data_IF_787062393347
#
_entry.id   IF_787062393347
#
_cell.length_a   1.000
_cell.length_b   1.000
_cell.length_c   1.000
_cell.angle_alpha   90.00
_cell.angle_beta   90.00
_cell.angle_gamma   90.00
#
_symmetry.space_group_name_H-M   'P 1'
#
loop_
_entity.id
_entity.type
_entity.pdbx_description
1 polymer ?
#
# COMPACT_ATOMS: atom_id res chain seq x y z
N UNK A 1 -5.10 13.74 -36.76
CA UNK A 1 -5.03 14.07 -35.13
C UNK A 1 -5.64 13.08 -34.73
N UNK A 2 -6.44 11.92 -34.83
CA UNK A 2 -6.51 10.89 -34.10
C UNK A 2 -5.37 10.17 -33.39
N UNK A 3 -4.52 9.66 -34.52
CA UNK A 3 -3.06 8.82 -33.93
C UNK A 3 -2.75 9.80 -33.33
N UNK A 4 -2.42 11.08 -32.42
CA UNK A 4 -1.92 11.47 -31.55
C UNK A 4 -2.31 11.34 -30.11
N UNK A 5 -3.81 11.81 -30.80
CA UNK A 5 -4.43 11.41 -29.22
C UNK A 5 -4.65 9.83 -28.87
N UNK A 6 -4.47 8.53 -30.00
CA UNK A 6 -4.39 7.26 -29.02
C UNK A 6 -2.85 7.25 -28.58
N UNK A 7 -1.91 7.94 -29.40
CA UNK A 7 -0.30 7.61 -28.77
C UNK A 7 -0.53 8.38 -27.12
N UNK A 8 -1.27 9.55 -27.09
CA UNK A 8 -1.51 10.08 -25.65
C UNK A 8 -2.15 9.38 -24.45
N UNK A 9 -3.13 8.58 -25.01
CA UNK A 9 -4.24 7.99 -23.97
C UNK A 9 -3.14 6.39 -23.87
N UNK A 10 -2.22 5.98 -24.91
CA UNK A 10 -1.49 4.36 -24.67
C UNK A 10 -0.60 5.37 -23.66
N UNK A 11 0.02 6.29 -23.46
CA UNK A 11 1.50 6.47 -22.81
C UNK A 11 0.98 7.10 -21.42
N UNK A 12 -0.38 7.46 -20.98
CA UNK A 12 -1.54 7.42 -20.16
C UNK A 12 -1.47 5.88 -19.27
N UNK A 13 -1.72 5.33 -20.07
CA UNK A 13 -1.86 3.91 -19.83
C UNK A 13 -0.22 2.97 -19.52
N UNK A 14 0.32 2.98 -20.20
CA UNK A 14 1.70 2.47 -19.88
C UNK A 14 2.65 3.42 -18.79
N UNK A 15 2.05 4.40 -18.66
CA UNK A 15 2.91 5.18 -17.13
C UNK A 15 1.87 5.26 -15.79
N UNK A 16 0.76 4.93 -15.82
CA UNK A 16 -0.29 5.25 -15.02
C UNK A 16 -0.55 3.38 -14.17
N UNK A 17 -0.03 2.27 -15.08
CA UNK A 17 0.10 1.08 -14.16
C UNK A 17 0.78 0.74 -13.24
N UNK A 18 2.33 0.79 -13.52
CA UNK A 18 3.14 0.79 -12.88
C UNK A 18 2.91 1.91 -11.17
N UNK A 19 2.33 2.61 -11.52
CA UNK A 19 1.89 3.94 -9.99
C UNK A 19 0.99 3.35 -9.03
N UNK A 20 -0.19 2.74 -9.48
CA UNK A 20 -1.31 2.45 -9.22
C UNK A 20 -0.88 1.19 -8.54
N UNK A 21 0.16 -0.09 -9.08
CA UNK A 21 0.46 -1.88 -8.42
C UNK A 21 1.43 -1.20 -7.72
N UNK A 22 1.94 -0.06 -6.82
CA UNK A 22 3.04 0.13 -5.82
C UNK A 22 2.47 -0.80 -4.63
N UNK A 23 2.50 -1.65 -4.28
CA UNK A 23 2.35 -2.46 -3.12
C UNK A 23 3.74 -2.38 -2.30
N UNK A 24 4.10 -0.65 -2.07
CA UNK A 24 4.58 -0.15 -0.91
C UNK A 24 3.91 -0.75 -0.05
N UNK A 25 4.29 -1.65 0.93
CA UNK A 25 3.92 -1.55 2.32
C UNK A 25 3.59 -0.33 3.03
N UNK A 26 2.36 0.21 2.96
CA UNK A 26 1.73 1.47 2.89
C UNK A 26 2.18 1.36 4.58
N UNK A 27 2.74 0.97 5.37
CA UNK A 27 3.24 1.06 6.83
C UNK A 27 4.31 2.33 6.97
N UNK A 28 3.57 3.41 8.02
CA UNK A 28 4.55 4.34 8.26
C UNK A 28 6.18 3.58 8.57
N UNK A 29 7.10 3.77 8.28
CA UNK A 29 8.27 3.53 8.35
C UNK A 29 8.29 4.04 9.92
N UNK A 30 9.42 2.79 10.70
CA UNK A 30 9.15 3.71 12.16
C UNK A 30 10.48 4.69 12.20
N UNK A 31 10.52 5.73 12.60
CA UNK A 31 11.53 6.87 13.55
C UNK A 31 12.64 5.36 13.77
N UNK A 32 13.21 6.54 13.19
CA UNK A 32 14.83 6.23 13.41
C UNK A 32 15.39 5.99 14.62
N UNK A 33 15.05 6.56 15.88
CA UNK A 33 15.43 6.49 16.87
C UNK A 33 14.65 5.08 17.60
N UNK A 34 13.49 4.88 17.15
CA UNK A 34 12.59 3.80 17.45
C UNK A 34 13.14 2.72 17.22
N UNK A 35 13.28 2.61 15.67
CA UNK A 35 14.19 1.65 14.62
C UNK A 35 15.46 0.81 15.61
N UNK A 36 16.16 1.96 16.22
CA UNK A 36 17.59 1.94 16.84
C UNK A 36 17.62 1.24 17.72
N UNK A 37 16.23 1.61 18.54
CA UNK A 37 16.21 0.36 19.91
C UNK A 37 15.37 -0.77 19.72
N UNK A 38 14.12 -1.09 18.84
CA UNK A 38 13.16 -2.20 18.75
C UNK A 38 13.98 -3.54 17.97
N UNK A 39 14.88 -2.85 17.03
CA UNK A 39 15.09 -3.81 16.11
C UNK A 39 15.99 -4.75 16.54
N UNK A 40 17.06 -4.19 17.16
CA UNK A 40 18.38 -5.12 18.05
C UNK A 40 17.68 -5.67 19.24
N UNK A 41 16.81 -4.90 20.08
CA UNK A 41 16.28 -6.27 21.22
C UNK A 41 15.21 -7.32 20.27
N UNK A 42 14.55 -7.30 19.06
CA UNK A 42 14.28 -8.43 18.87
C UNK A 42 15.30 -9.37 18.17
N UNK A 43 16.56 -9.02 17.56
CA UNK A 43 17.38 -9.67 17.42
C UNK A 43 17.34 -10.46 18.37
N UNK A 44 18.19 -9.91 19.86
CA UNK A 44 18.65 -10.36 20.84
C UNK A 44 17.56 -11.15 21.62
N UNK A 45 16.18 -11.27 21.31
CA UNK A 45 15.84 -12.01 21.92
C UNK A 45 15.02 -13.05 21.26
N UNK A 46 14.83 -13.01 19.81
CA UNK A 46 15.08 -14.42 18.99
C UNK A 46 16.41 -15.25 19.01
N UNK A 47 17.71 -14.39 19.57
CA UNK A 47 18.25 -15.58 19.90
C UNK A 47 18.88 -16.15 21.36
N UNK A 48 17.59 -15.73 22.39
CA UNK A 48 17.74 -15.85 23.33
C UNK A 48 19.12 -15.46 24.24
N UNK A 49 18.99 -13.80 23.81
CA UNK A 49 20.62 -13.06 24.55
C UNK A 49 19.95 -12.17 25.66
N UNK A 50 19.01 -13.12 26.84
CA UNK A 50 18.38 -11.99 27.43
C UNK A 50 19.21 -10.56 28.12
N UNK A 51 20.80 -10.81 28.67
CA UNK A 51 21.61 -10.05 28.61
C UNK A 51 21.41 -8.52 27.59
N UNK A 52 21.63 -9.44 26.67
CA UNK A 52 21.37 -8.03 25.18
C UNK A 52 20.47 -7.63 25.38
N UNK A 53 19.53 -8.11 25.42
CA UNK A 53 17.80 -7.34 24.85
C UNK A 53 17.45 -6.26 26.35
N UNK A 54 18.00 -7.12 27.59
CA UNK A 54 17.94 -6.01 28.98
C UNK A 54 18.63 -4.99 28.67
N UNK A 55 19.47 -4.52 27.42
CA UNK A 55 20.38 -3.05 27.27
C UNK A 55 19.44 -2.12 26.64
N UNK A 56 18.65 -2.91 26.11
CA UNK A 56 17.18 -1.70 25.17
C UNK A 56 15.81 -1.48 26.54
N UNK A 57 15.76 -2.00 27.62
CA UNK A 57 14.67 -2.31 28.46
C UNK A 57 15.00 -1.11 29.32
N UNK A 58 13.59 -0.32 29.63
CA UNK A 58 13.50 0.34 30.84
C UNK A 58 14.20 0.09 32.29
N UNK A 59 15.02 0.77 32.99
CA UNK A 59 15.60 0.42 34.54
C UNK A 59 13.70 -0.02 35.52
N UNK A 60 12.96 0.22 35.03
CA UNK A 60 11.37 -0.13 35.60
C UNK A 60 10.96 -1.47 35.47
N UNK A 61 11.18 -2.00 33.77
CA UNK A 61 10.62 -2.98 32.95
C UNK A 61 11.65 -3.85 33.43
N UNK A 62 12.92 -4.59 34.02
CA UNK A 62 13.82 -5.32 33.74
C UNK A 62 13.75 -6.54 34.18
N UNK A 63 13.11 -6.49 35.45
CA UNK A 63 12.45 -7.32 36.45
C UNK A 63 10.93 -8.36 35.67
N UNK A 64 10.58 -7.38 35.11
CA UNK A 64 9.06 -7.81 34.60
C UNK A 64 9.27 -8.96 33.53
N UNK A 65 10.17 -8.40 32.28
CA UNK A 65 11.01 -8.47 31.43
C UNK A 65 11.71 -9.74 31.34
N UNK A 66 12.44 -9.90 32.64
CA UNK A 66 13.16 -11.34 32.74
C UNK A 66 12.27 -12.48 33.03
N UNK A 67 11.22 -12.13 33.90
CA UNK A 67 10.33 -13.62 34.29
C UNK A 67 9.66 -14.04 32.92
N UNK A 68 9.27 -12.57 32.02
CA UNK A 68 8.56 -13.53 31.01
C UNK A 68 9.46 -13.74 29.47
N UNK A 69 10.80 -13.07 29.41
CA UNK A 69 11.58 -13.71 28.63
C UNK A 69 11.64 -15.02 27.95
N UNK A 70 11.97 -16.07 28.40
CA UNK A 70 11.97 -17.23 28.30
C UNK A 70 11.07 -17.94 27.21
N UNK A 71 9.74 -17.57 27.56
CA UNK A 71 8.15 -18.16 26.90
C UNK A 71 8.50 -16.96 25.51
N UNK A 72 8.35 -15.62 25.77
CA UNK A 72 8.30 -15.14 24.48
C UNK A 72 9.42 -14.94 23.61
N UNK A 73 10.50 -15.17 23.94
CA UNK A 73 11.46 -15.62 23.03
C UNK A 73 11.60 -16.69 22.14
N UNK A 74 11.25 -18.16 23.00
CA UNK A 74 10.57 -19.04 22.29
C UNK A 74 9.66 -19.11 21.06
N UNK A 75 8.49 -18.23 22.01
CA UNK A 75 7.41 -18.06 20.67
C UNK A 75 8.53 -16.84 18.92
N UNK A 76 8.84 -16.05 19.70
CA UNK A 76 9.60 -15.27 18.79
C UNK A 76 10.86 -15.94 18.02
N UNK A 77 11.36 -16.69 18.60
CA UNK A 77 12.78 -17.42 18.04
C UNK A 77 11.87 -18.37 16.65
N UNK A 78 11.07 -19.13 16.60
CA UNK A 78 9.76 -20.31 15.78
C UNK A 78 8.98 -19.10 15.22
N UNK A 79 8.72 -17.98 14.91
CA UNK A 79 8.19 -16.79 14.48
C UNK A 79 9.03 -16.51 13.26
N UNK A 80 8.01 -16.08 11.84
CA UNK A 80 8.57 -15.20 10.88
C UNK A 80 9.01 -13.76 11.14
N UNK A 81 9.71 -12.99 10.66
CA UNK A 81 10.40 -11.77 10.42
C UNK A 81 8.90 -11.11 10.94
N UNK A 82 8.72 -10.19 11.61
CA UNK A 82 7.06 -9.80 12.21
C UNK A 82 7.28 -8.24 11.55
N UNK A 83 6.51 -8.00 11.06
CA UNK A 83 6.50 -6.36 10.46
C UNK A 83 5.66 -5.60 11.33
N UNK A 84 5.46 -4.18 11.40
CA UNK A 84 5.05 -3.29 11.92
C UNK A 84 3.76 -3.47 11.59
N UNK A 85 2.64 -4.06 12.01
CA UNK A 85 0.98 -3.32 11.94
C UNK A 85 0.76 -2.09 12.31
N UNK A 86 1.15 -1.36 13.32
CA UNK A 86 0.20 -0.33 13.95
C UNK A 86 1.60 0.46 14.73
N UNK A 87 1.28 1.92 14.61
CA UNK A 87 2.03 2.78 15.53
C UNK A 87 1.21 3.90 16.07
N UNK A 88 1.24 3.91 17.19
CA UNK A 88 0.38 4.90 17.71
C UNK A 88 1.33 5.74 18.57
N UNK A 89 1.37 7.29 18.70
CA UNK A 89 2.16 7.78 19.75
C UNK A 89 1.20 7.98 20.97
N UNK A 90 2.12 7.55 21.91
CA UNK A 90 1.01 8.10 23.40
C UNK A 90 2.15 9.27 23.96
N UNK A 91 1.71 10.02 24.23
CA UNK A 91 2.46 11.48 24.84
C UNK A 91 3.72 11.59 24.82
N UNK A 92 4.64 11.33 25.45
CA UNK A 92 6.46 11.19 25.11
C UNK A 92 6.72 9.66 24.71
N UNK A 93 5.69 8.89 24.81
CA UNK A 93 6.23 7.21 23.89
C UNK A 93 5.40 7.14 22.63
N UNK A 94 6.18 6.08 22.34
CA UNK A 94 5.27 5.10 21.09
C UNK A 94 5.09 3.84 21.67
N UNK A 95 3.92 3.26 20.94
CA UNK A 95 3.43 2.23 21.50
C UNK A 95 2.87 1.49 19.78
N UNK A 96 3.77 0.46 19.78
CA UNK A 96 3.99 -0.29 18.22
C UNK A 96 3.50 -1.76 18.02
N UNK A 97 2.65 -2.29 17.52
CA UNK A 97 2.61 -3.49 17.73
C UNK A 97 2.79 -4.16 16.21
N UNK A 98 3.44 -5.09 16.55
CA UNK A 98 3.92 -5.76 15.34
C UNK A 98 3.31 -7.14 14.99
N UNK A 99 2.80 -7.38 13.87
CA UNK A 99 2.59 -9.21 13.45
C UNK A 99 3.05 -9.75 12.64
N UNK A 100 3.08 -10.87 12.33
CA UNK A 100 3.08 -11.76 11.39
C UNK A 100 2.35 -13.00 11.29
N UNK A 101 2.12 -13.80 9.84
CA UNK A 101 1.66 -15.27 9.94
C UNK A 101 2.59 -16.21 10.50
N UNK A 102 2.46 -16.86 11.18
CA UNK A 102 3.18 -18.01 11.14
C UNK A 102 2.24 -19.63 10.91
N UNK A 103 1.89 -20.02 9.31
CA UNK A 103 0.91 -21.01 9.22
C UNK A 103 -0.41 -20.51 9.48
N UNK A 104 -1.42 -21.08 10.07
CA UNK A 104 -2.76 -20.55 10.43
C UNK A 104 -2.99 -19.59 11.65
N UNK A 105 -1.59 -19.53 12.37
CA UNK A 105 -1.66 -18.85 13.31
C UNK A 105 -1.09 -17.34 13.36
N UNK A 106 -1.49 -16.00 13.96
CA UNK A 106 -1.12 -15.64 14.03
C UNK A 106 -0.08 -14.71 15.41
N UNK A 107 1.37 -14.39 14.87
CA UNK A 107 2.35 -13.71 16.18
C UNK A 107 1.94 -12.52 16.45
N UNK A 108 1.78 -11.94 17.06
CA UNK A 108 1.12 -10.45 17.46
C UNK A 108 2.54 -10.32 18.95
N UNK A 109 3.43 -9.02 18.61
CA UNK A 109 3.95 -8.50 19.58
C UNK A 109 3.64 -7.19 19.63
N UNK A 110 3.86 -6.61 20.74
CA UNK A 110 3.30 -5.48 21.38
C UNK A 110 4.37 -4.99 21.49
N UNK A 111 4.56 -3.68 21.66
CA UNK A 111 5.90 -3.12 22.16
C UNK A 111 5.73 -1.95 22.55
N UNK A 112 5.87 -1.08 23.97
CA UNK A 112 5.84 0.49 24.12
C UNK A 112 7.04 1.01 24.24
N UNK A 113 7.61 2.07 23.84
CA UNK A 113 8.98 2.61 23.28
C UNK A 113 8.90 3.72 24.55
N UNK A 114 9.44 4.03 25.43
CA UNK A 114 9.55 5.64 26.28
C UNK A 114 10.68 6.24 26.56
N UNK A 115 10.95 7.21 26.25
CA UNK A 115 12.56 8.37 26.58
C UNK A 115 12.23 8.29 27.85
N UNK A 116 13.39 7.21 28.19
CA UNK A 116 13.81 7.71 29.55
C UNK A 116 15.01 8.48 29.50
N UNK A 117 15.28 9.21 30.35
CA UNK A 117 16.68 10.26 30.39
C UNK A 117 17.23 11.22 28.79
N UNK A 118 15.83 11.08 28.06
CA UNK A 118 16.66 11.30 26.61
C UNK A 118 16.47 10.34 25.74
N UNK A 119 16.98 9.09 26.38
CA UNK A 119 17.07 7.60 25.34
C UNK A 119 15.91 7.09 24.91
N UNK A 120 15.60 6.49 23.81
CA UNK A 120 14.39 5.44 23.80
C UNK A 120 14.65 3.96 24.38
N UNK A 121 13.68 3.45 25.38
CA UNK A 121 13.56 2.67 26.37
C UNK A 121 12.70 1.60 26.03
N UNK A 122 12.22 0.49 25.84
CA UNK A 122 11.34 -0.77 26.18
C UNK A 122 10.83 -0.34 27.62
N UNK A 123 9.82 -0.15 27.72
CA UNK A 123 8.86 0.28 28.98
C UNK A 123 7.70 -1.21 29.09
N UNK A 124 7.41 -1.52 27.75
CA UNK A 124 6.72 -3.15 27.76
C UNK A 124 7.09 -3.46 26.19
N UNK A 125 6.76 -5.19 26.67
CA UNK A 125 6.56 -5.70 25.60
C UNK A 125 6.07 -7.14 25.87
N UNK A 126 5.42 -7.82 24.78
CA UNK A 126 4.77 -8.75 25.22
C UNK A 126 4.34 -9.99 23.54
N UNK A 127 4.30 -11.04 23.37
CA UNK A 127 4.04 -11.89 22.62
C UNK A 127 2.82 -12.33 22.86
N UNK A 128 1.82 -12.72 21.63
CA UNK A 128 1.07 -13.62 22.07
C UNK A 128 0.65 -13.89 20.65
N UNK A 129 0.30 -15.46 20.60
CA UNK A 129 -0.27 -16.07 19.40
C UNK A 129 -1.68 -16.17 19.32
N UNK A 130 -2.42 -15.41 18.57
CA UNK A 130 -3.97 -15.76 18.18
C UNK A 130 -4.09 -16.40 16.30
N UNK A 131 -5.60 -17.12 16.39
CA UNK A 131 -5.91 -17.36 15.75
C UNK A 131 -6.51 -16.72 14.35
N UNK A 132 -6.76 -15.42 15.00
CA UNK A 132 -7.21 -14.25 13.55
C UNK A 132 -5.95 -13.38 14.01
N UNK A 133 -5.71 -12.36 12.78
CA UNK A 133 -4.90 -11.37 12.38
C UNK A 133 -5.86 -10.11 13.66
N UNK A 134 -4.61 -9.36 13.67
CA UNK A 134 -5.15 -7.64 14.55
C UNK A 134 -6.13 -7.37 13.70
N UNK A 135 -7.16 -6.66 13.87
CA UNK A 135 -8.12 -6.39 13.23
C UNK A 135 -7.68 -5.31 13.04
N UNK A 136 -6.76 -4.23 12.93
CA UNK A 136 -5.78 -3.46 12.25
C UNK A 136 -5.04 -3.63 10.85
N UNK A 137 -4.91 -5.10 11.07
CA UNK A 137 -4.16 -6.07 9.94
C UNK A 137 -5.07 -6.46 8.75
N UNK A 138 -6.71 -6.89 9.05
CA UNK A 138 -7.52 -6.88 8.45
C UNK A 138 -8.26 -5.75 7.84
N UNK A 139 -8.31 -4.55 8.68
CA UNK A 139 -8.36 -3.40 7.67
C UNK A 139 -7.72 -2.97 6.78
N UNK A 140 -6.30 -2.95 6.94
CA UNK A 140 -5.41 -2.67 5.68
C UNK A 140 -5.34 -3.40 4.75
N UNK A 141 -5.47 -4.81 4.88
CA UNK A 141 -5.19 -5.81 4.09
C UNK A 141 -6.76 -5.67 3.30
N UNK A 142 -8.17 -5.83 3.84
CA UNK A 142 -9.18 -5.17 3.02
C UNK A 142 -9.21 -3.87 2.37
N UNK A 143 -8.65 -2.65 2.80
CA UNK A 143 -8.71 -1.59 2.15
C UNK A 143 -7.87 -1.63 1.12
N UNK A 144 -7.19 -2.65 0.97
CA UNK A 144 -5.74 -2.88 -0.17
C UNK A 144 -6.73 -3.52 -1.31
N UNK A 145 -7.68 -4.54 -0.70
CA UNK A 145 -8.52 -5.30 -1.98
C UNK A 145 -9.57 -4.66 -2.38
N UNK A 146 -10.02 -3.97 -1.74
CA UNK A 146 -10.33 -2.86 -1.88
C UNK A 146 -10.69 -1.74 -3.25
N UNK A 147 -9.62 -1.27 -2.45
CA UNK A 147 -8.42 -0.36 -3.74
C UNK A 147 -8.35 -0.98 -4.83
N UNK A 148 -7.76 -1.99 -4.85
CA UNK A 148 -7.95 -2.80 -6.07
C UNK A 148 -8.54 -3.33 -7.01
N UNK A 149 -9.77 -3.45 -6.50
CA UNK A 149 -11.49 -3.95 -6.99
C UNK A 149 -11.93 -2.71 -7.62
N UNK A 150 -11.34 -1.18 -6.65
CA UNK A 150 -12.09 -0.23 -7.17
C UNK A 150 -10.86 0.74 -8.43
N UNK A 151 -9.52 0.08 -8.35
CA UNK A 151 -8.81 0.61 -9.48
C UNK A 151 -9.43 -0.60 -10.77
N UNK A 152 -9.94 -1.92 -10.71
CA UNK A 152 -10.14 -2.48 -11.66
C UNK A 152 -11.29 -1.94 -12.33
N UNK A 153 -12.40 -1.69 -11.38
CA UNK A 153 -13.83 -1.32 -12.12
C UNK A 153 -13.50 0.15 -12.62
N UNK A 154 -12.70 1.60 -12.11
CA UNK A 154 -12.47 2.53 -13.04
C UNK A 154 -11.60 2.05 -14.77
N UNK A 155 -10.75 0.78 -14.48
CA UNK A 155 -10.12 0.66 -15.61
C UNK A 155 -11.05 -0.10 -16.80
N UNK A 156 -11.95 -1.16 -16.18
CA UNK A 156 -13.50 -1.49 -16.96
C UNK A 156 -14.25 -0.70 -17.52
N UNK A 157 -14.07 0.88 -16.66
CA UNK A 157 -15.18 1.63 -17.04
C UNK A 157 -14.28 2.16 -18.19
N UNK A 158 -13.47 2.60 -18.58
CA UNK A 158 -12.20 4.04 -18.67
C UNK A 158 -12.68 2.84 -20.34
N UNK A 159 -12.14 1.90 -20.18
CA UNK A 159 -12.33 1.30 -21.27
C UNK A 159 -13.34 0.86 -22.34
N UNK A 160 -14.81 0.83 -21.24
CA UNK A 160 -16.29 0.83 -22.13
C UNK A 160 -16.41 2.10 -22.70
N UNK A 161 -16.12 3.01 -21.90
CA UNK A 161 -16.53 4.64 -22.43
C UNK A 161 -15.60 4.85 -23.47
N UNK A 162 -14.23 3.91 -23.30
CA UNK A 162 -13.51 4.29 -25.34
C UNK A 162 -13.99 3.62 -26.36
N UNK A 163 -14.80 2.31 -25.96
CA UNK A 163 -15.39 1.69 -26.82
C UNK A 163 -16.43 2.12 -27.48
N UNK A 164 -17.40 2.84 -26.55
CA UNK A 164 -18.94 3.54 -26.89
C UNK A 164 -17.98 4.45 -27.52
N UNK A 165 -17.38 5.45 -27.27
CA UNK A 165 -16.54 6.26 -27.94
C UNK A 165 -16.21 5.88 -29.59
N UNK A 166 -15.32 4.86 -29.69
CA UNK A 166 -14.85 4.12 -31.01
C UNK A 166 -16.40 3.88 -31.94
N UNK A 167 -17.34 3.66 -30.90
CA UNK A 167 -18.64 2.93 -31.55
C UNK A 167 -19.72 3.96 -32.27
N UNK A 168 -19.29 5.25 -31.62
CA UNK A 168 -20.01 6.41 -31.71
C UNK A 168 -19.70 7.37 -33.19
N UNK A 169 -18.12 7.36 -33.20
CA UNK A 169 -17.22 7.43 -34.21
C UNK A 169 -17.76 7.23 -35.76
N UNK A 170 -17.63 5.54 -35.51
CA UNK A 170 -17.41 4.49 -36.37
C UNK A 170 -18.69 4.55 -37.17
N UNK A 171 -20.27 4.96 -36.14
CA UNK A 171 -21.32 4.24 -36.56
C UNK A 171 -22.19 5.78 -37.26
N UNK A 172 -21.43 7.26 -36.45
CA UNK A 172 -22.44 8.26 -37.03
C UNK A 172 -21.11 9.54 -37.10
N UNK A 173 -20.57 9.27 -38.15
CA UNK A 173 -19.55 10.03 -38.99
C UNK A 173 -20.16 11.63 -39.75
N UNK A 174 -21.27 11.43 -39.84
CA UNK A 174 -22.02 12.34 -39.91
C UNK A 174 -22.24 13.60 -39.10
N UNK A 175 -21.57 13.45 -38.12
CA UNK A 175 -21.51 14.76 -36.56
C UNK A 175 -19.82 15.49 -37.05
N UNK A 176 -18.81 14.82 -36.81
CA UNK A 176 -17.70 15.17 -37.05
C UNK A 176 -17.26 16.02 -38.43
N UNK A 177 -17.68 15.46 -39.26
CA UNK A 177 -17.26 16.32 -40.57
C UNK A 177 -18.52 16.40 -41.19
N UNK A 178 -19.67 17.72 -40.61
CA UNK A 178 -20.32 18.34 -42.29
C UNK A 178 -19.91 18.92 -43.34
N UNK A 179 -20.00 17.86 -44.26
CA UNK A 179 -19.75 17.33 -45.73
C UNK A 179 -19.70 18.76 -46.21
N UNK A 180 -17.74 18.70 -46.57
CA UNK A 180 -17.26 18.67 -47.70
C UNK A 180 -17.52 18.96 -49.03
N UNK A 181 -18.45 17.64 -48.85
CA UNK A 181 -19.15 17.06 -50.33
C UNK A 181 -20.03 18.06 -50.57
N UNK A 182 -20.56 19.41 -50.53
CA UNK A 182 -21.89 20.25 -50.95
C UNK A 182 -20.97 21.02 -51.48
N UNK A 183 -19.78 21.55 -51.28
CA UNK A 183 -19.15 22.46 -52.54
C UNK A 183 -18.23 21.69 -53.61
N UNK A 184 -17.80 20.48 -53.38
CA UNK A 184 -17.20 19.88 -54.72
C UNK A 184 -18.82 19.47 -55.44
N UNK A 185 -20.09 19.41 -55.32
CA UNK A 185 -20.98 18.82 -55.82
C UNK A 185 -21.46 20.06 -56.78
N UNK A 186 -21.64 21.16 -55.82
CA UNK A 186 -21.84 22.55 -56.54
C UNK A 186 -21.09 23.15 -57.72
N UNK A 187 -19.41 22.96 -57.15
CA UNK A 187 -18.54 23.60 -58.57
C UNK A 187 -18.30 22.56 -59.36
N UNK A 188 -18.95 21.45 -59.67
CA UNK A 188 -18.96 20.45 -60.70
C UNK A 188 -20.44 20.83 -61.69
N UNK A 189 -21.68 21.30 -60.71
CA UNK A 189 -22.53 21.68 -61.45
C UNK A 189 -22.65 22.74 -62.25
N UNK A 190 -21.89 23.67 -62.11
CA UNK A 190 -21.59 25.31 -62.05
C UNK A 190 -20.76 25.31 -63.16
N UNK A 191 -19.73 24.21 -63.73
CA UNK A 191 -18.81 23.99 -64.71
C UNK A 191 -19.25 23.43 -66.08
N UNK A 192 -20.48 22.88 -65.62
CA UNK A 192 -20.89 21.64 -66.71
C UNK A 192 -22.58 22.69 -67.01
N UNK A 193 -22.99 23.86 -66.94
CA UNK A 193 -24.05 24.69 -67.66
C UNK A 193 -23.21 26.16 -68.46
N UNK A 194 -21.90 26.25 -68.51
CA UNK A 194 -21.45 27.09 -69.36
C UNK A 194 -21.10 26.27 -70.34
N UNK A 195 -21.35 26.26 -71.26
CA UNK A 195 -20.80 25.55 -72.51
C UNK A 195 -22.22 25.29 -73.33
N UNK A 196 -22.21 25.39 -75.03
CA UNK A 196 -22.89 26.60 -75.30
C UNK A 196 -24.40 26.69 -75.65
#
# INVERSE_FOLDING_TARGET
>A
MSRIFLLFWMSIAAFGLPACNRSTDARPPLPEEIAAVVKPFYAAVRRGDQKAAEKYVAPGFIDDSRVQFAEMSRILKDAPRLAPAIQQRQGSGAYLTFAGQHGKMWIISEVRVVRYRNKPMIEYWDVTTADKAPELVTHTQDMKRYTIYALMTVAFAALAGLASLIWVVRNRTHIIAPESAIETRRVAATVRNTEP
#
